data_IF_237292763278
#
_entry.id   IF_237292763278
#
_cell.length_a   1.000
_cell.length_b   1.000
_cell.length_c   1.000
_cell.angle_alpha   90.00
_cell.angle_beta   90.00
_cell.angle_gamma   90.00
#
_symmetry.space_group_name_H-M   'P 1'
#
loop_
_entity.id
_entity.type
_entity.pdbx_description
1 polymer ?
#
# COMPACT_ATOMS: atom_id res chain seq x y z
N UNK A 1 19.29 41.35 20.48
CA UNK A 1 18.27 40.25 20.41
C UNK A 1 17.38 39.69 19.64
N UNK A 2 17.50 40.24 18.72
CA UNK A 2 16.53 40.14 17.17
C UNK A 2 17.24 38.97 16.53
N UNK A 3 18.98 38.73 15.65
CA UNK A 3 19.40 38.03 15.36
C UNK A 3 19.21 36.58 15.69
N UNK A 4 18.87 36.55 17.07
CA UNK A 4 19.30 34.94 18.25
C UNK A 4 18.07 34.82 17.90
N UNK A 5 17.19 35.04 17.91
CA UNK A 5 15.62 34.63 17.32
C UNK A 5 15.55 34.19 15.91
N UNK A 6 16.26 34.81 15.23
CA UNK A 6 16.32 34.28 13.59
C UNK A 6 17.08 33.16 13.44
N UNK A 7 18.35 33.32 13.78
CA UNK A 7 19.17 32.24 13.98
C UNK A 7 18.12 31.18 14.00
N UNK A 8 17.82 30.79 15.45
CA UNK A 8 17.60 29.91 16.01
C UNK A 8 15.94 29.56 15.65
N UNK A 9 14.76 30.31 14.68
CA UNK A 9 14.28 30.15 13.84
C UNK A 9 14.28 29.35 12.82
N UNK A 10 15.23 29.59 12.38
CA UNK A 10 15.64 29.01 11.01
C UNK A 10 16.66 27.57 11.44
N UNK A 11 17.61 27.48 12.58
CA UNK A 11 17.51 25.99 13.00
C UNK A 11 16.74 25.37 13.23
N UNK A 12 15.37 25.77 13.86
CA UNK A 12 14.50 24.66 14.36
C UNK A 12 13.25 24.75 12.91
N UNK A 13 13.08 25.83 11.87
CA UNK A 13 12.75 24.67 10.32
C UNK A 13 13.38 24.36 9.74
N UNK A 14 15.15 24.25 10.01
CA UNK A 14 15.74 23.46 8.90
C UNK A 14 15.42 22.26 9.53
N UNK A 15 15.50 21.88 10.99
CA UNK A 15 15.21 20.52 11.45
C UNK A 15 14.21 19.72 11.73
N UNK A 16 12.87 20.20 11.49
CA UNK A 16 12.08 20.22 10.71
C UNK A 16 11.36 19.42 9.36
N UNK A 17 12.33 20.13 8.79
CA UNK A 17 12.72 19.64 7.07
C UNK A 17 13.82 18.30 7.15
N UNK A 18 14.78 18.65 7.95
CA UNK A 18 16.32 17.64 8.01
C UNK A 18 14.92 16.22 8.45
N UNK A 19 14.69 16.13 9.64
CA UNK A 19 13.34 14.73 9.41
C UNK A 19 12.76 14.79 8.07
N UNK A 20 13.71 13.96 7.87
CA UNK A 20 13.57 13.14 6.89
C UNK A 20 12.12 12.37 6.89
N UNK A 21 11.15 12.62 5.89
CA UNK A 21 9.53 11.84 5.63
C UNK A 21 10.12 10.68 5.72
N UNK A 22 10.22 10.19 7.47
CA UNK A 22 10.70 8.97 8.05
C UNK A 22 9.22 8.26 7.74
N UNK A 23 7.74 8.28 7.81
CA UNK A 23 7.06 7.95 7.75
C UNK A 23 6.65 7.82 5.69
N UNK A 24 6.84 8.51 5.11
CA UNK A 24 6.79 8.65 3.73
C UNK A 24 7.20 6.59 3.30
N UNK A 25 8.07 5.90 3.78
CA UNK A 25 7.89 4.92 3.07
C UNK A 25 7.17 4.02 3.89
N UNK A 26 6.73 3.90 4.58
CA UNK A 26 5.50 3.25 5.40
C UNK A 26 3.85 3.81 4.82
N UNK A 27 4.02 4.78 4.52
CA UNK A 27 3.13 5.30 3.26
C UNK A 27 2.44 4.54 2.01
N UNK A 28 3.80 4.52 1.57
CA UNK A 28 4.09 4.01 0.42
C UNK A 28 3.53 2.41 0.15
N UNK A 29 4.53 1.46 0.93
CA UNK A 29 4.50 0.39 1.20
C UNK A 29 2.49 -0.09 1.66
N UNK A 30 1.74 1.22 2.66
CA UNK A 30 0.69 0.95 2.61
C UNK A 30 -0.71 0.96 1.85
N UNK A 31 -0.09 1.99 0.75
CA UNK A 31 -1.01 2.52 -0.43
C UNK A 31 -0.83 1.04 -1.55
N UNK A 32 0.77 0.50 -1.33
CA UNK A 32 0.67 -1.02 -2.68
C UNK A 32 -0.09 -2.36 -1.69
N UNK A 33 0.08 -2.25 -0.95
CA UNK A 33 -0.44 -3.43 0.03
C UNK A 33 -2.17 -3.20 -0.09
N UNK A 34 -2.93 -2.48 0.38
CA UNK A 34 -3.94 -1.59 -0.02
C UNK A 34 -4.68 -1.87 -1.36
N UNK A 35 -3.69 -1.45 -2.59
CA UNK A 35 -3.94 -1.79 -3.89
C UNK A 35 -4.06 -2.93 -3.91
N UNK A 36 -3.32 -4.08 -3.70
CA UNK A 36 -3.45 -5.28 -3.72
C UNK A 36 -4.69 -5.90 -3.40
N UNK A 37 -5.33 -5.27 -1.72
CA UNK A 37 -6.80 -5.85 -1.47
C UNK A 37 -7.51 -5.61 -2.16
N UNK A 38 -8.33 -4.01 -2.84
CA UNK A 38 -9.20 -3.63 -2.78
C UNK A 38 -9.18 -3.99 -4.20
N UNK A 39 -7.97 -3.57 -5.22
CA UNK A 39 -8.03 -4.13 -6.44
C UNK A 39 -8.23 -5.66 -6.80
N UNK A 40 -8.17 -6.73 -6.51
CA UNK A 40 -8.79 -8.04 -6.64
C UNK A 40 -10.56 -8.19 -6.51
N UNK A 41 -10.83 -7.25 -5.08
CA UNK A 41 -12.14 -7.37 -4.36
C UNK A 41 -12.99 -6.54 -5.66
N UNK A 42 -12.61 -5.51 -5.52
CA UNK A 42 -13.55 -4.59 -6.92
C UNK A 42 -13.50 -5.34 -8.23
N UNK A 43 -12.65 -6.03 -8.60
CA UNK A 43 -12.78 -6.92 -10.19
C UNK A 43 -13.65 -8.46 -9.83
N UNK A 44 -13.64 -8.77 -9.12
CA UNK A 44 -14.55 -10.11 -8.35
C UNK A 44 -15.75 -8.99 -7.90
N UNK A 45 -15.96 -8.19 -7.73
CA UNK A 45 -17.93 -7.33 -7.38
C UNK A 45 -18.06 -6.83 -8.91
N UNK A 46 -17.54 -6.69 -9.96
CA UNK A 46 -17.52 -7.05 -11.37
C UNK A 46 -17.84 -7.70 -12.31
N UNK A 47 -16.84 -8.94 -11.92
CA UNK A 47 -16.82 -10.12 -12.77
C UNK A 47 -17.91 -10.87 -12.25
N UNK A 48 -18.04 -11.24 -10.67
CA UNK A 48 -19.08 -12.24 -9.88
C UNK A 48 -20.26 -11.75 -10.39
N UNK A 49 -21.04 -10.42 -10.08
CA UNK A 49 -22.16 -10.19 -10.65
C UNK A 49 -22.64 -10.90 -12.17
N UNK A 50 -21.63 -10.60 -13.41
CA UNK A 50 -21.83 -11.17 -14.66
C UNK A 50 -21.90 -12.37 -15.03
N UNK A 51 -21.48 -13.06 -13.84
CA UNK A 51 -21.03 -14.11 -14.24
C UNK A 51 -22.71 -14.56 -13.11
N UNK A 52 -22.86 -14.41 -11.87
CA UNK A 52 -24.04 -15.10 -11.40
C UNK A 52 -25.48 -14.48 -12.20
N UNK A 53 -25.13 -13.69 -12.78
CA UNK A 53 -26.81 -13.51 -14.28
C UNK A 53 -26.52 -14.28 -15.45
N UNK A 54 -25.72 -15.34 -15.62
CA UNK A 54 -25.87 -15.74 -16.51
C UNK A 54 -26.38 -17.43 -15.79
N UNK A 55 -25.46 -17.76 -14.59
CA UNK A 55 -25.72 -19.36 -14.24
C UNK A 55 -26.88 -19.11 -13.44
N UNK A 56 -27.91 -18.03 -12.97
CA UNK A 56 -28.95 -18.01 -12.50
C UNK A 56 -28.93 -18.39 -10.63
N UNK A 57 -27.74 -18.74 -10.59
CA UNK A 57 -27.57 -19.70 -9.25
C UNK A 57 -27.08 -18.16 -7.89
N UNK A 58 -27.44 -17.42 -7.56
CA UNK A 58 -27.40 -16.50 -6.65
C UNK A 58 -27.10 -17.05 -5.59
N UNK A 59 -25.98 -16.83 -4.70
CA UNK A 59 -24.98 -16.20 -4.98
C UNK A 59 -23.59 -17.01 -5.23
N UNK A 60 -23.15 -18.13 -5.67
CA UNK A 60 -22.10 -19.16 -6.02
C UNK A 60 -21.35 -18.71 -6.39
N UNK A 61 -21.59 -17.93 -7.91
CA UNK A 61 -20.42 -17.70 -8.99
C UNK A 61 -19.78 -15.83 -8.06
N UNK A 62 -20.40 -15.75 -6.96
CA UNK A 62 -19.59 -14.15 -6.75
C UNK A 62 -18.73 -14.49 -5.66
N UNK A 63 -19.34 -15.55 -4.69
CA UNK A 63 -18.58 -16.30 -3.58
C UNK A 63 -17.31 -17.11 -4.17
N UNK A 64 -17.35 -17.56 -5.62
CA UNK A 64 -16.12 -18.27 -6.00
C UNK A 64 -15.09 -17.60 -6.67
N UNK A 65 -15.69 -15.83 -7.43
CA UNK A 65 -15.19 -14.74 -7.99
C UNK A 65 -14.35 -14.44 -6.69
N UNK A 66 -14.74 -14.30 -5.24
CA UNK A 66 -14.15 -13.10 -4.34
C UNK A 66 -13.20 -14.34 -3.62
N UNK A 67 -13.65 -15.39 -3.53
CA UNK A 67 -12.63 -16.55 -3.45
C UNK A 67 -11.05 -16.20 -3.91
N UNK A 68 -11.42 -16.22 -4.91
CA UNK A 68 -9.96 -15.99 -6.14
C UNK A 68 -9.48 -15.21 -5.69
N UNK A 69 -9.99 -14.11 -6.10
CA UNK A 69 -9.60 -12.44 -5.85
C UNK A 69 -8.74 -12.44 -4.27
N UNK A 70 -9.43 -13.03 -3.09
CA UNK A 70 -8.85 -13.37 -2.32
C UNK A 70 -7.24 -13.81 -2.21
N UNK A 71 -7.02 -14.85 -2.53
CA UNK A 71 -6.47 -15.50 -2.90
C UNK A 71 -5.31 -14.93 -3.98
N UNK A 72 -5.16 -14.57 -4.76
CA UNK A 72 -4.96 -13.37 -5.70
C UNK A 72 -4.32 -12.58 -4.70
N UNK A 73 -4.94 -11.41 -4.33
CA UNK A 73 -5.06 -10.29 -3.09
C UNK A 73 -3.37 -11.11 -2.35
N UNK A 74 -3.83 -12.11 -1.68
CA UNK A 74 -2.67 -12.77 -0.61
C UNK A 74 -1.68 -13.15 -1.22
N UNK A 75 -1.15 -13.66 -2.15
CA UNK A 75 -0.31 -13.39 -3.32
C UNK A 75 0.51 -12.53 -3.48
N UNK A 76 -0.27 -11.36 -4.11
CA UNK A 76 0.16 -10.44 -4.45
C UNK A 76 0.67 -9.01 -2.99
N UNK A 77 0.59 -9.68 -2.01
CA UNK A 77 0.62 -8.73 -0.54
C UNK A 77 2.00 -9.99 -0.47
N UNK A 78 2.53 -10.84 -0.21
CA UNK A 78 3.47 -11.78 0.25
C UNK A 78 4.59 -11.26 -1.08
N UNK A 79 4.01 -11.54 -2.20
CA UNK A 79 4.93 -10.88 -3.14
C UNK A 79 5.44 -9.21 -2.43
N UNK A 80 4.87 -8.34 -2.88
CA UNK A 80 4.94 -7.06 -2.55
C UNK A 80 6.19 -7.01 -0.87
N UNK A 81 4.95 -7.71 -0.47
CA UNK A 81 6.20 -7.48 1.38
C UNK A 81 7.82 -8.11 0.69
N UNK A 82 7.88 -9.04 -0.09
CA UNK A 82 9.14 -9.59 0.00
C UNK A 82 9.94 -8.65 -0.80
N UNK A 83 9.52 -8.14 -1.66
CA UNK A 83 10.17 -6.98 -2.56
C UNK A 83 10.68 -5.65 -1.69
N UNK A 84 9.90 -5.29 -1.11
CA UNK A 84 9.65 -4.21 0.07
C UNK A 84 11.17 -4.33 0.85
N UNK A 85 10.58 -5.82 1.46
CA UNK A 85 11.99 -6.53 2.30
C UNK A 85 13.30 -5.94 1.57
N UNK A 86 12.92 -6.80 0.73
CA UNK A 86 15.01 -6.71 -0.26
C UNK A 86 15.01 -5.05 -0.42
N UNK A 87 14.46 -4.42 -1.28
CA UNK A 87 14.61 -3.00 -1.18
C UNK A 87 15.43 -1.99 0.00
N UNK A 88 14.15 -2.64 1.63
CA UNK A 88 14.96 -1.98 2.54
C UNK A 88 16.69 -2.42 2.52
N UNK A 89 16.84 -3.81 2.66
CA UNK A 89 18.28 -4.14 2.79
C UNK A 89 18.82 -4.24 1.90
N UNK A 90 19.00 -3.58 0.48
CA UNK A 90 19.90 -3.25 -0.52
C UNK A 90 19.83 -1.68 -0.32
N UNK A 91 19.32 -0.78 0.47
CA UNK A 91 19.19 0.86 0.59
C UNK A 91 20.30 0.98 1.89
N UNK A 92 19.97 -0.35 2.69
CA UNK A 92 21.02 -0.14 4.02
C UNK A 92 22.27 -0.69 3.85
N UNK A 93 22.56 -1.56 2.70
CA UNK A 93 24.07 -2.18 2.21
C UNK A 93 24.56 -1.08 1.65
N UNK A 94 23.85 -0.08 1.23
CA UNK A 94 24.46 0.83 -0.16
C UNK A 94 24.78 2.35 0.66
N UNK A 95 24.51 2.57 1.73
CA UNK A 95 24.38 3.78 2.38
C UNK A 95 25.87 3.18 3.43
#
# INVERSE_FOLDING_TARGET
MKEVKKVLRKKILSDLSQKDLWFQPGLVLFSRLSGWIGGPVIVALFLGKKVDEKLSSEPWGFLFCVGIAFILSSIGIVWEAQRAIKEIEENEKKK
#
